data_IF_356740693088
#
_entry.id   IF_356740693088
#
_cell.length_a   1.000
_cell.length_b   1.000
_cell.length_c   1.000
_cell.angle_alpha   90.00
_cell.angle_beta   90.00
_cell.angle_gamma   90.00
#
_symmetry.space_group_name_H-M   'P 1'
#
loop_
_entity.id
_entity.type
_entity.pdbx_description
1 polymer ?
#
# COMPACT_ATOMS: atom_id res chain seq x y z
N UNK A 1 25.08 17.99 -23.62
CA UNK A 1 24.13 18.83 -22.51
C UNK A 1 24.35 17.71 -21.53
N UNK A 2 25.47 18.10 -20.40
CA UNK A 2 25.58 17.13 -19.49
C UNK A 2 24.81 17.29 -18.15
N UNK A 3 23.80 15.71 -18.21
CA UNK A 3 22.87 15.21 -17.38
C UNK A 3 23.97 15.39 -16.13
N UNK A 4 23.50 16.33 -14.39
CA UNK A 4 24.17 15.20 -13.53
C UNK A 4 23.10 14.08 -12.88
N UNK A 5 23.68 13.56 -12.60
CA UNK A 5 22.31 12.11 -11.91
C UNK A 5 22.66 12.94 -10.81
N UNK A 6 21.98 12.67 -10.00
CA UNK A 6 21.72 12.93 -8.33
C UNK A 6 21.11 11.69 -7.97
N UNK A 7 22.30 10.50 -7.39
CA UNK A 7 21.14 9.55 -6.83
C UNK A 7 20.77 9.84 -5.66
N UNK A 8 19.86 9.39 -5.09
CA UNK A 8 19.41 9.28 -3.75
C UNK A 8 18.81 7.94 -3.62
N UNK A 9 19.68 7.49 -2.80
CA UNK A 9 20.02 6.17 -2.27
C UNK A 9 18.86 6.31 -1.22
N UNK A 10 17.62 5.61 -0.81
CA UNK A 10 17.22 5.25 0.57
C UNK A 10 17.85 3.63 1.13
N UNK A 11 18.49 3.79 2.22
CA UNK A 11 18.67 2.79 2.67
C UNK A 11 17.47 2.19 3.16
N UNK A 12 15.97 0.80 3.54
CA UNK A 12 16.20 0.48 4.83
C UNK A 12 16.50 -0.67 4.53
N UNK A 13 16.89 -1.89 5.43
CA UNK A 13 17.87 -2.86 4.92
C UNK A 13 16.87 -4.07 5.79
N UNK A 14 16.48 -4.79 5.09
CA UNK A 14 15.70 -5.87 4.58
C UNK A 14 14.64 -5.57 3.46
N UNK A 15 15.10 -6.61 2.48
CA UNK A 15 14.58 -5.60 0.92
C UNK A 15 14.87 -4.31 0.83
N UNK A 16 15.78 -4.37 0.17
CA UNK A 16 15.99 -3.04 -0.40
C UNK A 16 15.40 -2.25 -1.72
N UNK A 17 14.29 -1.54 -1.74
CA UNK A 17 13.49 -0.94 -2.47
C UNK A 17 14.30 0.11 -3.38
N UNK A 18 14.88 -0.04 -3.96
CA UNK A 18 15.90 1.16 -5.25
C UNK A 18 15.02 1.60 -6.19
N UNK A 19 15.24 2.91 -5.90
CA UNK A 19 14.54 3.99 -6.88
C UNK A 19 16.29 4.63 -7.65
N UNK A 20 15.88 4.43 -8.83
CA UNK A 20 16.86 4.72 -9.68
C UNK A 20 16.49 5.88 -10.92
N UNK A 21 16.30 6.89 -11.19
CA UNK A 21 16.23 7.74 -11.28
C UNK A 21 16.77 7.91 -12.93
N UNK A 22 16.33 7.17 -14.16
CA UNK A 22 16.54 7.31 -15.57
C UNK A 22 17.10 8.24 -16.20
N UNK A 23 15.78 8.83 -16.39
CA UNK A 23 15.59 9.97 -17.36
C UNK A 23 14.94 11.53 -17.19
N UNK A 24 15.24 12.53 -17.63
CA UNK A 24 13.87 13.87 -17.16
C UNK A 24 13.68 14.64 -17.97
N UNK A 25 12.99 14.90 -18.73
CA UNK A 25 12.75 16.18 -19.62
C UNK A 25 11.50 17.07 -18.92
N UNK A 26 11.76 18.04 -18.57
CA UNK A 26 10.88 18.95 -17.94
C UNK A 26 10.31 18.52 -16.71
N UNK A 27 9.16 18.19 -16.32
CA UNK A 27 8.97 17.68 -15.12
C UNK A 27 8.47 15.88 -15.73
N UNK A 28 8.65 16.20 -16.49
CA UNK A 28 8.25 14.10 -17.26
C UNK A 28 9.95 13.49 -16.32
N UNK A 29 9.20 12.11 -16.06
CA UNK A 29 10.46 11.42 -15.60
C UNK A 29 10.33 9.97 -15.80
N UNK A 30 11.43 9.51 -16.14
CA UNK A 30 11.40 7.83 -16.66
C UNK A 30 12.81 7.39 -14.99
N UNK A 31 12.14 6.35 -14.77
CA UNK A 31 12.95 5.38 -13.48
C UNK A 31 12.83 4.31 -13.33
N UNK A 32 13.30 3.59 -13.07
CA UNK A 32 13.51 1.80 -12.09
C UNK A 32 13.58 1.94 -10.91
N UNK A 33 12.19 1.20 -10.44
CA UNK A 33 11.74 0.94 -9.19
C UNK A 33 12.45 -0.89 -9.13
N UNK A 34 13.57 -0.65 -7.63
CA UNK A 34 13.41 -2.40 -7.72
C UNK A 34 13.25 -3.04 -6.24
N UNK A 35 12.23 -3.85 -6.23
CA UNK A 35 11.95 -4.05 -4.95
C UNK A 35 12.71 -5.77 -5.14
N UNK A 36 12.02 -6.57 -3.77
CA UNK A 36 12.16 -7.72 -3.78
C UNK A 36 11.73 -8.48 -5.12
N UNK A 37 10.72 -8.67 -5.47
CA UNK A 37 9.89 -9.55 -6.32
C UNK A 37 10.05 -9.22 -7.97
N UNK A 38 10.26 -8.09 -8.29
CA UNK A 38 10.47 -7.50 -9.71
C UNK A 38 10.96 -5.94 -9.20
N UNK A 39 11.29 -5.38 -11.11
CA UNK A 39 12.27 -4.42 -11.56
C UNK A 39 11.01 -3.65 -11.85
N UNK A 40 10.26 -2.47 -11.86
CA UNK A 40 9.28 -1.91 -11.86
C UNK A 40 9.62 -0.59 -13.10
N UNK A 41 9.46 -0.66 -14.39
CA UNK A 41 9.98 0.59 -15.53
C UNK A 41 8.79 1.55 -14.77
N UNK A 42 9.20 2.93 -14.64
CA UNK A 42 7.72 4.12 -14.42
C UNK A 42 8.30 4.95 -15.66
N UNK A 43 7.26 5.66 -16.13
CA UNK A 43 5.89 5.28 -15.88
C UNK A 43 5.41 4.15 -16.31
N UNK A 44 4.52 3.15 -15.23
CA UNK A 44 4.12 2.24 -15.30
C UNK A 44 2.48 1.87 -15.10
N UNK A 45 1.73 1.32 -15.57
CA UNK A 45 0.00 0.75 -15.27
C UNK A 45 0.28 0.30 -14.25
N UNK A 46 -0.45 0.33 -13.16
CA UNK A 46 -0.79 -0.59 -12.29
C UNK A 46 -1.87 -1.16 -12.16
N UNK A 47 -2.25 -2.48 -12.76
CA UNK A 47 -3.82 -2.89 -12.14
C UNK A 47 -4.10 -3.12 -11.13
N UNK A 48 -5.67 -2.88 -10.20
CA UNK A 48 -5.90 -3.25 -9.50
C UNK A 48 -6.63 -5.03 -9.26
N UNK A 49 -5.85 -5.58 -8.09
CA UNK A 49 -6.23 -6.96 -7.95
C UNK A 49 -6.96 -6.82 -6.36
N UNK A 50 -8.04 -6.03 -6.18
CA UNK A 50 -8.80 -6.33 -4.95
C UNK A 50 -8.53 -7.12 -3.84
N UNK A 51 -8.85 -8.18 -4.23
CA UNK A 51 -8.90 -9.65 -3.12
C UNK A 51 -7.22 -10.51 -3.49
N UNK A 52 -6.44 -9.52 -4.21
CA UNK A 52 -5.41 -10.13 -4.83
C UNK A 52 -5.37 -11.10 -6.44
N UNK A 53 -6.47 -10.97 -6.71
CA UNK A 53 -6.76 -11.35 -8.16
C UNK A 53 -7.88 -10.02 -8.69
N UNK A 54 -7.58 -9.99 -10.21
CA UNK A 54 -8.19 -9.18 -11.28
C UNK A 54 -9.43 -9.99 -11.78
N UNK A 55 -10.28 -8.87 -11.91
CA UNK A 55 -11.41 -9.15 -12.22
C UNK A 55 -11.23 -9.98 -14.45
N UNK A 56 -11.83 -11.01 -14.32
CA UNK A 56 -11.75 -12.05 -15.90
C UNK A 56 -10.57 -11.85 -16.16
N UNK A 57 -9.37 -12.39 -15.39
CA UNK A 57 -8.11 -12.45 -15.91
C UNK A 57 -7.54 -13.19 -14.86
N UNK A 58 -6.66 -14.46 -15.11
CA UNK A 58 -5.62 -15.20 -14.28
C UNK A 58 -4.27 -14.47 -14.42
N UNK A 59 -3.65 -15.00 -13.19
CA UNK A 59 -1.87 -14.33 -13.23
C UNK A 59 -1.18 -14.97 -14.01
N UNK A 60 -1.67 -15.98 -14.74
CA UNK A 60 -0.55 -15.97 -16.09
C UNK A 60 -0.56 -15.02 -16.94
N UNK A 61 -1.89 -14.33 -17.01
CA UNK A 61 -2.53 -13.11 -18.10
C UNK A 61 -1.81 -12.50 -17.57
N UNK A 62 -1.18 -12.08 -16.45
CA UNK A 62 -0.97 -10.78 -15.85
C UNK A 62 0.22 -10.70 -15.75
N UNK A 63 0.98 -11.81 -15.67
CA UNK A 63 3.04 -12.06 -15.80
C UNK A 63 3.04 -12.36 -17.38
N UNK A 64 2.74 -13.26 -18.26
CA UNK A 64 3.13 -13.47 -19.09
C UNK A 64 2.27 -13.19 -20.20
N UNK A 65 1.14 -12.52 -20.14
CA UNK A 65 0.46 -11.92 -21.66
C UNK A 65 0.62 -10.40 -21.39
N UNK A 66 0.08 -9.82 -20.00
CA UNK A 66 0.21 -8.38 -20.42
C UNK A 66 1.77 -7.89 -19.64
N UNK A 67 2.52 -8.92 -19.10
CA UNK A 67 3.72 -8.10 -18.94
C UNK A 67 4.06 -7.40 -17.46
N UNK A 68 2.27 -7.25 -16.49
CA UNK A 68 2.33 -6.37 -15.61
C UNK A 68 3.90 -6.61 -14.39
N UNK A 69 4.31 -5.15 -14.30
CA UNK A 69 5.27 -5.70 -13.00
C UNK A 69 5.03 -5.59 -11.86
N UNK A 70 3.82 -4.50 -11.48
CA UNK A 70 3.22 -4.26 -10.23
C UNK A 70 1.83 -4.72 -10.04
N UNK A 71 1.04 -5.24 -9.00
CA UNK A 71 -0.60 -5.03 -9.05
C UNK A 71 -0.71 -4.40 -7.97
N UNK A 72 -1.91 -3.63 -7.41
CA UNK A 72 -2.44 -3.00 -6.52
C UNK A 72 -3.03 -4.00 -5.52
N UNK A 73 -2.99 -4.55 -4.48
CA UNK A 73 -3.96 -5.54 -3.70
C UNK A 73 -4.67 -4.67 -2.73
N UNK A 74 -5.72 -4.66 -2.11
CA UNK A 74 -6.52 -3.65 -0.80
C UNK A 74 -6.40 -4.38 0.09
N UNK A 75 -6.26 -3.51 1.20
CA UNK A 75 -5.52 -3.55 2.58
C UNK A 75 -6.76 -4.44 3.41
N UNK A 76 -8.00 -3.40 3.46
CA UNK A 76 -9.30 -3.51 3.88
C UNK A 76 -9.93 -4.60 3.43
N UNK A 77 -10.40 -5.21 1.97
CA UNK A 77 -10.47 -6.19 1.74
C UNK A 77 -10.05 -7.55 2.04
N UNK A 78 -8.60 -7.54 1.70
CA UNK A 78 -7.57 -8.69 2.28
C UNK A 78 -7.53 -8.82 4.15
N UNK A 79 -8.09 -7.86 4.57
CA UNK A 79 -7.61 -8.14 6.08
C UNK A 79 -9.63 -8.78 6.56
N UNK A 80 -10.41 -7.94 6.16
CA UNK A 80 -11.95 -8.54 6.39
C UNK A 80 -11.96 -10.28 5.86
N UNK A 81 -11.67 -10.62 4.01
CA UNK A 81 -11.38 -11.42 3.66
C UNK A 81 -10.51 -11.92 2.67
N UNK A 82 -9.34 -13.24 2.94
CA UNK A 82 -9.74 -14.04 3.90
C UNK A 82 -9.29 -13.55 5.28
N UNK A 83 -8.84 -12.68 5.58
CA UNK A 83 -7.74 -12.25 6.63
C UNK A 83 -6.00 -12.06 6.41
N UNK A 84 -5.65 -11.15 6.52
CA UNK A 84 -4.21 -11.15 6.39
C UNK A 84 -3.46 -12.29 7.32
N UNK A 85 -3.54 -12.92 8.63
CA UNK A 85 -3.02 -13.68 9.16
C UNK A 85 -2.91 -14.90 8.13
N UNK A 86 -4.45 -15.41 7.64
CA UNK A 86 -4.56 -16.32 6.81
C UNK A 86 -3.50 -16.23 5.72
N UNK A 87 -3.64 -15.00 5.00
CA UNK A 87 -2.58 -15.07 4.10
C UNK A 87 -1.50 -15.11 4.26
N UNK A 88 -0.92 -14.89 5.43
CA UNK A 88 0.84 -14.74 5.94
C UNK A 88 0.86 -16.18 6.32
N UNK A 89 -0.01 -17.11 6.57
CA UNK A 89 -0.33 -18.96 6.67
C UNK A 89 0.02 -19.25 5.26
N UNK A 90 -0.40 -18.97 4.26
CA UNK A 90 -0.13 -19.03 3.03
C UNK A 90 0.91 -18.89 2.06
N UNK A 91 1.51 -18.30 2.58
CA UNK A 91 3.05 -17.69 2.03
C UNK A 91 2.77 -16.29 1.64
N UNK A 92 2.21 -15.82 2.00
CA UNK A 92 1.78 -14.40 1.63
C UNK A 92 1.06 -13.92 0.57
N UNK A 93 0.70 -13.10 0.06
CA UNK A 93 0.11 -12.31 -1.53
C UNK A 93 0.18 -12.94 -2.46
N UNK A 94 2.27 -13.11 -2.46
CA UNK A 94 2.98 -13.75 -3.87
C UNK A 94 2.34 -15.50 -4.33
N UNK A 95 2.29 -15.88 -3.34
CA UNK A 95 1.93 -17.91 -2.90
C UNK A 95 0.78 -18.28 -2.94
N UNK A 96 -0.44 -17.07 -2.21
CA UNK A 96 -1.49 -17.36 -2.16
C UNK A 96 -2.09 -17.06 -3.36
N UNK A 97 -1.68 -16.26 -5.02
CA UNK A 97 -2.13 -15.28 -5.99
C UNK A 97 -2.03 -16.44 -6.82
N UNK A 98 -0.20 -16.89 -6.84
CA UNK A 98 0.96 -17.34 -7.81
C UNK A 98 1.38 -16.02 -8.74
N UNK A 99 1.14 -14.75 -8.41
CA UNK A 99 1.75 -14.12 -9.02
C UNK A 99 3.06 -13.55 -8.31
N UNK A 100 4.62 -13.58 -9.10
CA UNK A 100 5.58 -13.86 -8.72
C UNK A 100 6.45 -12.21 -8.86
N UNK A 101 5.29 -11.67 -9.07
CA UNK A 101 6.01 -9.75 -9.28
C UNK A 101 5.20 -8.73 -8.21
N UNK A 102 5.71 -7.95 -7.90
CA UNK A 102 5.07 -6.80 -6.86
C UNK A 102 3.88 -6.63 -6.72
N UNK A 103 3.62 -6.82 -5.17
CA UNK A 103 2.48 -5.66 -4.91
C UNK A 103 2.58 -4.49 -4.36
N UNK A 104 2.03 -3.48 -4.59
CA UNK A 104 1.39 -2.51 -3.24
C UNK A 104 0.16 -2.90 -2.66
N UNK A 105 0.39 -2.18 -1.72
CA UNK A 105 -0.75 -2.42 -0.60
C UNK A 105 -1.65 -1.12 -0.52
N UNK A 106 -2.93 -0.80 -0.78
CA UNK A 106 -2.92 0.62 -0.25
C UNK A 106 -3.22 0.65 1.49
N UNK A 107 -3.63 1.53 2.03
CA UNK A 107 -3.97 1.84 3.15
C UNK A 107 -5.30 0.82 4.35
N UNK A 108 -6.17 0.55 2.80
CA UNK A 108 -7.68 0.61 3.67
C UNK A 108 -8.36 1.53 3.86
N UNK A 109 -7.87 2.96 4.00
CA UNK A 109 -8.76 3.86 4.65
C UNK A 109 -9.45 4.19 4.01
N UNK A 110 -9.69 4.60 2.59
CA UNK A 110 -10.74 4.73 1.48
C UNK A 110 -12.02 3.94 1.91
N UNK A 111 -11.49 2.36 1.86
CA UNK A 111 -13.12 1.44 1.88
C UNK A 111 -13.31 1.39 3.45
N UNK A 112 -12.83 1.88 4.24
CA UNK A 112 -13.25 2.14 5.94
C UNK A 112 -14.15 3.49 5.76
N UNK A 113 -13.74 4.60 4.73
CA UNK A 113 -14.47 5.11 5.24
C UNK A 113 -15.83 5.20 3.84
N UNK A 114 -15.48 5.00 2.76
CA UNK A 114 -16.73 4.89 2.03
C UNK A 114 -18.00 3.52 1.60
N UNK A 115 -16.95 2.21 2.43
CA UNK A 115 -18.54 1.18 2.71
C UNK A 115 -18.88 0.74 3.74
N UNK A 116 -18.29 2.04 4.99
CA UNK A 116 -18.96 1.75 6.29
C UNK A 116 -19.99 2.65 6.38
N UNK A 117 -21.14 2.77 6.99
CA UNK A 117 -22.34 3.30 7.37
C UNK A 117 -21.72 4.49 8.17
N UNK A 118 -20.93 3.77 9.53
CA UNK A 118 -20.28 4.66 10.28
C UNK A 118 -18.51 4.46 10.26
N UNK A 119 -17.98 5.83 10.24
CA UNK A 119 -16.56 5.59 10.08
C UNK A 119 -16.32 6.60 10.70
N UNK A 120 -15.33 6.59 11.51
CA UNK A 120 -15.13 7.90 12.40
C UNK A 120 -13.83 8.25 12.71
N UNK A 121 -12.93 8.97 12.31
CA UNK A 121 -11.64 8.99 12.03
C UNK A 121 -11.27 9.90 13.45
N UNK A 122 -10.45 9.39 14.66
CA UNK A 122 -9.73 10.06 15.25
C UNK A 122 -7.86 10.14 15.11
N UNK A 123 -7.53 10.78 15.95
CA UNK A 123 -6.25 10.66 16.32
C UNK A 123 -5.47 9.16 16.49
N UNK A 124 -6.55 8.50 17.01
CA UNK A 124 -5.69 6.76 17.13
C UNK A 124 -5.49 6.31 15.56
N UNK A 125 -6.78 6.68 15.32
CA UNK A 125 -7.04 5.98 13.89
C UNK A 125 -8.55 6.03 13.48
N UNK A 126 -9.21 4.98 12.23
CA UNK A 126 -10.58 5.23 11.81
C UNK A 126 -11.50 3.51 12.25
N UNK A 127 -12.25 4.32 13.19
CA UNK A 127 -13.01 3.15 13.81
C UNK A 127 -14.46 2.98 12.61
N UNK A 128 -14.82 1.56 12.15
CA UNK A 128 -15.48 1.47 10.93
C UNK A 128 -16.21 0.02 11.09
N UNK A 129 -16.85 -0.08 10.71
CA UNK A 129 -17.63 -1.64 10.64
C UNK A 129 -17.63 -2.18 9.26
N UNK A 130 -17.46 -3.51 9.54
CA UNK A 130 -17.62 -4.38 8.34
C UNK A 130 -18.46 -4.19 6.91
N UNK A 131 -18.43 -4.24 6.23
CA UNK A 131 -19.88 -4.22 5.08
C UNK A 131 -20.24 -5.56 4.73
N UNK A 132 -19.32 -6.74 5.49
CA UNK A 132 -19.79 -7.95 5.04
C UNK A 132 -20.48 -8.45 6.27
N UNK A 133 -20.26 -8.23 7.52
CA UNK A 133 -20.78 -8.87 8.91
C UNK A 133 -21.61 -8.05 9.96
N UNK A 134 -21.13 -6.21 9.72
CA UNK A 134 -21.13 -5.25 10.48
C UNK A 134 -20.31 -5.60 11.96
N UNK A 135 -19.33 -6.31 11.87
CA UNK A 135 -18.31 -6.03 12.80
C UNK A 135 -17.44 -5.09 12.83
N UNK A 136 -17.12 -4.43 13.76
CA UNK A 136 -16.74 -2.79 14.36
C UNK A 136 -15.26 -3.58 14.32
N UNK A 137 -14.33 -2.89 14.24
CA UNK A 137 -12.87 -2.94 13.45
C UNK A 137 -12.40 -1.34 13.63
N UNK A 138 -11.29 -1.14 14.50
CA UNK A 138 -10.36 -0.15 14.53
C UNK A 138 -9.08 -0.35 13.39
N UNK A 139 -8.80 0.71 12.89
CA UNK A 139 -7.74 0.76 12.06
C UNK A 139 -6.69 2.10 12.69
N UNK A 140 -5.58 1.64 13.29
CA UNK A 140 -4.72 2.09 13.48
C UNK A 140 -3.49 2.38 12.67
N UNK A 141 -2.41 3.47 12.46
CA UNK A 141 -1.40 3.58 11.61
C UNK A 141 -0.41 1.94 11.92
N UNK A 142 -0.33 2.18 12.99
CA UNK A 142 0.74 0.34 12.69
C UNK A 142 -0.03 -0.44 12.85
N UNK A 143 -1.24 -0.71 12.70
CA UNK A 143 -2.17 -1.84 12.73
C UNK A 143 -2.34 -2.31 11.20
N UNK A 144 -2.15 -1.03 10.23
CA UNK A 144 -2.37 -1.40 8.91
C UNK A 144 -0.92 -2.08 8.28
N UNK A 145 -0.11 -1.01 9.05
CA UNK A 145 1.41 -1.80 8.84
C UNK A 145 1.48 -3.21 9.34
N UNK A 146 0.79 -3.73 10.18
CA UNK A 146 0.72 -5.33 9.98
C UNK A 146 0.45 -5.94 9.15
N UNK A 147 -0.94 -5.34 8.97
CA UNK A 147 -1.70 -6.30 8.01
C UNK A 147 -0.99 -6.19 6.87
N UNK A 148 -0.80 -4.86 6.68
CA UNK A 148 0.53 -5.13 4.97
C UNK A 148 1.92 -6.16 5.21
N UNK A 149 2.36 -5.78 6.34
CA UNK A 149 3.31 -6.85 6.69
C UNK A 149 3.03 -8.59 6.47
N UNK A 150 1.65 -8.60 6.79
CA UNK A 150 1.47 -9.81 6.83
C UNK A 150 0.81 -10.90 5.37
N UNK A 151 0.58 -9.31 4.79
CA UNK A 151 0.50 -9.46 3.35
C UNK A 151 1.55 -10.02 2.49
N UNK A 152 2.59 -9.33 3.01
CA UNK A 152 3.47 -9.41 2.40
C UNK A 152 3.97 -8.44 1.35
N UNK A 153 3.83 -7.02 1.21
CA UNK A 153 3.68 -6.27 0.43
C UNK A 153 4.86 -5.66 0.19
N UNK A 154 5.20 -5.41 -1.01
CA UNK A 154 6.49 -4.57 -1.41
C UNK A 154 6.98 -3.27 -1.18
N UNK A 155 5.32 -2.80 -1.50
CA UNK A 155 5.13 -1.34 -1.47
C UNK A 155 4.39 -0.92 -0.36
N UNK A 156 3.84 -0.56 0.95
CA UNK A 156 2.74 -0.29 1.68
C UNK A 156 2.52 1.22 1.78
N UNK A 157 1.31 1.22 1.54
CA UNK A 157 0.74 2.87 1.87
C UNK A 157 0.19 3.33 3.22
N UNK A 158 0.55 4.16 3.75
CA UNK A 158 0.19 5.12 4.95
C UNK A 158 -1.24 5.04 5.13
N UNK A 159 -2.13 4.84 6.40
CA UNK A 159 -2.56 5.15 6.56
C UNK A 159 -3.09 6.58 6.72
N UNK A 160 -4.46 7.27 5.94
CA UNK A 160 -4.62 8.61 5.57
C UNK A 160 -5.76 8.98 6.69
N UNK A 161 -6.10 10.26 6.52
CA UNK A 161 -7.52 11.07 6.98
C UNK A 161 -8.35 11.54 5.79
N UNK A 162 -9.19 10.52 5.19
CA UNK A 162 -10.18 10.84 4.21
C UNK A 162 -11.11 11.84 4.77
N UNK A 163 -11.51 12.63 3.44
CA UNK A 163 -12.60 13.92 3.31
C UNK A 163 -13.09 14.29 2.62
N UNK A 164 -14.52 14.24 2.86
CA UNK A 164 -15.83 14.08 1.78
C UNK A 164 -15.75 15.39 1.00
N UNK A 165 -15.94 15.45 -0.25
CA UNK A 165 -15.71 16.82 -0.51
C UNK A 165 -17.47 16.93 -1.08
N UNK A 166 -18.01 18.62 -1.27
CA UNK A 166 -17.48 19.44 -0.39
C UNK A 166 -17.37 19.47 1.18
N UNK A 167 -15.80 20.39 1.35
CA UNK A 167 -15.33 20.16 2.81
C UNK A 167 -14.88 21.64 3.25
N UNK A 168 -14.86 22.03 4.46
CA UNK A 168 -14.36 23.06 5.14
C UNK A 168 -12.62 23.71 4.81
N UNK A 169 -12.50 24.22 4.83
CA UNK A 169 -10.51 24.67 4.98
C UNK A 169 -10.53 23.99 5.87
N UNK A 170 -10.99 24.26 7.19
CA UNK A 170 -10.65 23.46 8.41
C UNK A 170 -10.32 22.24 8.55
N UNK A 171 -11.66 21.19 8.06
CA UNK A 171 -11.81 20.20 8.08
C UNK A 171 -10.60 19.39 6.86
N UNK A 172 -9.94 20.46 5.95
CA UNK A 172 -8.81 19.90 4.88
C UNK A 172 -7.89 19.93 5.64
N UNK A 173 -7.67 20.98 6.10
CA UNK A 173 -5.98 21.21 7.06
C UNK A 173 -5.88 20.03 8.31
N UNK A 174 -7.01 19.80 9.24
CA UNK A 174 -6.88 18.83 10.10
C UNK A 174 -6.42 17.74 9.55
N UNK A 175 -7.13 17.11 8.41
CA UNK A 175 -7.19 16.23 7.30
C UNK A 175 -5.60 15.64 7.53
N UNK A 176 -4.84 16.62 6.68
CA UNK A 176 -3.70 16.88 6.44
C UNK A 176 -2.70 16.80 7.61
N UNK A 177 -2.70 17.07 8.55
CA UNK A 177 -1.90 17.23 9.51
C UNK A 177 -2.39 16.14 10.19
N UNK A 178 -3.62 15.21 10.53
CA UNK A 178 -3.57 14.29 11.51
C UNK A 178 -2.76 13.27 10.15
N UNK A 179 -3.13 13.07 8.96
CA UNK A 179 -2.11 11.83 8.27
C UNK A 179 -0.57 12.37 8.25
N UNK A 180 -0.23 13.21 8.10
CA UNK A 180 1.29 14.00 8.59
C UNK A 180 1.57 12.77 9.23
N UNK A 181 1.22 13.19 10.76
CA UNK A 181 1.37 12.16 11.99
C UNK A 181 1.62 10.90 12.00
N UNK A 182 0.26 10.06 11.73
CA UNK A 182 0.01 9.03 11.28
C UNK A 182 0.94 8.45 10.26
N UNK A 183 1.54 8.64 9.67
CA UNK A 183 2.80 8.71 8.67
C UNK A 183 3.99 8.54 9.67
N UNK A 184 4.53 9.70 9.80
CA UNK A 184 5.60 9.83 11.13
C UNK A 184 4.91 8.14 12.13
N UNK A 185 4.07 7.85 12.28
CA UNK A 185 3.82 6.89 13.81
C UNK A 185 4.19 5.47 12.93
N UNK A 186 3.44 5.43 11.44
CA UNK A 186 3.83 4.12 10.73
C UNK A 186 5.03 4.18 10.64
N UNK A 187 5.94 5.16 9.85
CA UNK A 187 7.19 4.86 9.77
C UNK A 187 8.55 4.56 10.80
N UNK A 188 8.29 5.29 11.97
CA UNK A 188 8.56 4.73 13.22
C UNK A 188 8.24 3.11 13.95
N UNK A 189 6.86 3.01 13.69
CA UNK A 189 6.47 1.33 13.99
C UNK A 189 7.11 0.76 13.29
N UNK A 190 7.17 0.70 11.98
CA UNK A 190 8.05 -0.30 10.77
C UNK A 190 9.44 -0.68 10.81
N UNK A 191 9.60 1.17 11.67
CA UNK A 191 11.29 0.54 11.38
C UNK A 191 11.77 0.11 13.15
N UNK A 192 10.96 0.27 13.62
CA UNK A 192 10.94 -0.79 15.34
C UNK A 192 11.04 -2.32 15.06
N UNK A 193 9.89 -2.61 14.15
CA UNK A 193 9.64 -4.21 13.87
C UNK A 193 10.76 -4.75 12.93
N UNK A 194 11.62 -3.85 12.30
CA UNK A 194 12.47 -4.15 11.78
C UNK A 194 13.62 -4.19 12.71
N UNK A 195 13.88 -4.03 13.49
CA UNK A 195 15.29 -3.70 14.34
C UNK A 195 14.50 -5.00 15.37
N UNK A 196 13.37 -5.73 15.33
CA UNK A 196 12.78 -6.85 15.74
C UNK A 196 13.47 -8.25 15.15
N UNK A 197 13.53 -7.55 14.13
CA UNK A 197 13.69 -8.94 12.83
C UNK A 197 12.07 -9.86 12.35
N UNK A 198 11.16 -8.65 12.86
CA UNK A 198 9.61 -8.87 12.56
C UNK A 198 9.61 -8.41 11.05
#
# INVERSE_FOLDING_TARGET
IAIKKKVRTFYIKTSIMKFTLEAQCGKARAATIQTEHSTIQTPVFMPVGTVGSIKSLDMHDMDEILGAEIILANTYHMYLRPGDENVAKMGKLHKYTTYPKSFLTDSGGFQAFSLSDISKPTEEGIEFKSHIDGSRHFFTPEKVIDIQTNLGSDIMMILDDLVALPATQERIKVSIERTTRWAEKSIEYFRSQQAKGI
#
